data_IF_087423624985
#
_entry.id   IF_087423624985
#
_cell.length_a   1.000
_cell.length_b   1.000
_cell.length_c   1.000
_cell.angle_alpha   90.00
_cell.angle_beta   90.00
_cell.angle_gamma   90.00
#
_symmetry.space_group_name_H-M   'P 1'
#
loop_
_entity.id
_entity.type
_entity.pdbx_description
1 polymer ?
#
# COMPACT_ATOMS: atom_id res chain seq x y z
N UNK A 1 -28.86 4.92 -18.60
CA UNK A 1 -27.44 4.63 -19.26
C UNK A 1 -27.99 3.81 -20.62
N UNK A 2 -29.14 3.75 -21.33
CA UNK A 2 -29.22 2.57 -22.21
C UNK A 2 -28.51 2.36 -23.18
N UNK A 3 -27.82 3.94 -23.91
CA UNK A 3 -27.25 4.02 -25.15
C UNK A 3 -25.29 4.28 -24.32
N UNK A 4 -25.26 4.03 -23.03
CA UNK A 4 -23.98 4.00 -22.36
C UNK A 4 -23.15 2.99 -22.20
N UNK A 5 -21.97 2.90 -22.40
CA UNK A 5 -20.95 1.74 -21.96
C UNK A 5 -20.09 2.15 -20.76
N UNK A 6 -19.90 1.46 -20.00
CA UNK A 6 -19.12 1.42 -18.37
C UNK A 6 -17.62 0.43 -19.03
N UNK A 7 -16.74 1.30 -18.24
CA UNK A 7 -15.57 0.52 -18.20
C UNK A 7 -15.03 0.38 -16.14
N UNK A 8 -14.39 -0.68 -16.03
CA UNK A 8 -14.72 -0.61 -14.68
C UNK A 8 -12.73 -1.56 -14.61
N UNK A 9 -11.94 -1.67 -13.64
CA UNK A 9 -11.14 -1.82 -13.66
C UNK A 9 -11.07 -3.28 -12.90
N UNK A 10 -11.67 -3.78 -12.08
CA UNK A 10 -12.45 -4.85 -11.29
C UNK A 10 -13.63 -5.40 -11.70
N UNK A 11 -14.26 -6.67 -11.71
CA UNK A 11 -15.35 -6.97 -11.85
C UNK A 11 -16.66 -6.36 -10.72
N UNK A 12 -17.57 -5.97 -11.43
CA UNK A 12 -18.40 -5.40 -10.42
C UNK A 12 -19.32 -6.51 -9.44
N UNK A 13 -19.59 -5.96 -7.70
CA UNK A 13 -19.50 -7.01 -7.12
C UNK A 13 -21.12 -7.87 -7.28
N UNK A 14 -20.80 -8.65 -7.13
CA UNK A 14 -22.64 -10.12 -7.21
C UNK A 14 -23.36 -10.00 -5.76
N UNK A 15 -22.44 -9.58 -4.30
CA UNK A 15 -22.73 -10.16 -3.15
C UNK A 15 -23.60 -8.32 -2.76
N UNK A 16 -24.39 -8.54 -1.95
CA UNK A 16 -25.05 -7.92 -0.59
C UNK A 16 -23.76 -7.50 0.43
N UNK A 17 -23.36 -6.38 0.35
CA UNK A 17 -22.72 -6.01 1.59
C UNK A 17 -22.83 -5.08 2.45
N UNK A 18 -22.55 -3.95 2.69
CA UNK A 18 -23.04 -2.53 3.46
C UNK A 18 -24.31 -2.12 2.37
N UNK A 19 -23.73 -1.69 1.39
CA UNK A 19 -24.28 -1.68 0.12
C UNK A 19 -25.11 -2.59 -0.70
N UNK A 20 -26.21 -2.50 -1.95
CA UNK A 20 -26.68 -3.13 -2.44
C UNK A 20 -25.22 -3.64 -3.78
N UNK A 21 -25.05 -4.76 -4.36
CA UNK A 21 -24.27 -5.00 -5.48
C UNK A 21 -23.91 -4.70 -6.53
N UNK A 22 -23.09 -3.61 -7.14
CA UNK A 22 -22.71 -3.05 -7.93
C UNK A 22 -23.74 -3.87 -9.07
N UNK A 23 -23.13 -5.25 -9.51
CA UNK A 23 -23.67 -5.93 -10.73
C UNK A 23 -25.33 -5.01 -10.92
N UNK A 24 -26.23 -5.66 -9.80
CA UNK A 24 -27.46 -5.10 -9.52
C UNK A 24 -27.87 -3.55 -9.98
N UNK A 25 -27.07 -2.64 -9.83
CA UNK A 25 -26.90 -1.28 -10.31
C UNK A 25 -26.60 -1.12 -11.34
N UNK A 26 -25.77 -1.50 -12.32
CA UNK A 26 -25.28 -1.77 -13.21
C UNK A 26 -26.68 -1.85 -14.25
N UNK A 27 -27.19 -3.06 -13.84
CA UNK A 27 -28.57 -3.91 -14.73
C UNK A 27 -29.81 -2.71 -14.21
N UNK A 28 -29.98 -2.36 -13.45
CA UNK A 28 -31.07 -1.24 -13.37
C UNK A 28 -30.78 0.05 -13.94
N UNK A 29 -29.73 0.62 -14.01
CA UNK A 29 -29.38 1.70 -15.05
C UNK A 29 -29.16 1.04 -16.51
N UNK A 30 -29.42 0.20 -16.79
CA UNK A 30 -29.15 -0.49 -17.84
C UNK A 30 -27.94 -0.30 -18.64
N UNK A 31 -26.99 -0.02 -18.74
CA UNK A 31 -25.78 -0.18 -19.60
C UNK A 31 -25.80 -0.96 -20.65
N UNK A 32 -25.40 -0.84 -21.54
CA UNK A 32 -25.29 -1.23 -23.35
C UNK A 32 -24.22 -1.89 -22.99
N UNK A 33 -23.41 -2.04 -22.44
CA UNK A 33 -22.50 -2.95 -22.33
C UNK A 33 -20.99 -2.36 -21.28
N UNK A 34 -20.41 -3.63 -21.06
CA UNK A 34 -19.21 -3.21 -19.78
C UNK A 34 -18.28 -3.82 -20.10
N UNK A 35 -16.98 -3.08 -20.23
CA UNK A 35 -15.47 -3.43 -20.24
C UNK A 35 -14.76 -3.83 -18.99
N UNK A 36 -14.11 -5.02 -18.49
CA UNK A 36 -13.49 -5.40 -17.13
C UNK A 36 -12.29 -5.71 -17.33
N UNK A 37 -11.64 -5.00 -16.94
CA UNK A 37 -10.53 -5.57 -17.18
C UNK A 37 -9.59 -6.52 -16.25
N UNK A 38 -9.78 -6.54 -14.79
CA UNK A 38 -9.84 -8.18 -14.30
C UNK A 38 -10.60 -8.25 -13.83
N UNK A 39 -10.75 -10.41 -13.95
CA UNK A 39 -12.00 -10.69 -12.80
C UNK A 39 -11.64 -10.59 -11.65
N UNK A 40 -12.62 -10.68 -10.77
CA UNK A 40 -12.84 -10.61 -9.34
C UNK A 40 -12.33 -12.62 -9.11
N UNK A 41 -11.44 -12.70 -7.92
CA UNK A 41 -11.28 -14.32 -7.66
C UNK A 41 -11.87 -14.53 -6.66
N UNK A 42 -12.47 -13.12 -5.80
CA UNK A 42 -13.15 -13.24 -4.86
C UNK A 42 -14.48 -14.13 -4.60
N UNK A 43 -14.87 -15.54 -3.97
CA UNK A 43 -15.82 -16.09 -4.14
C UNK A 43 -16.95 -15.27 -3.50
N UNK A 44 -16.77 -14.75 -2.54
CA UNK A 44 -18.66 -13.96 -2.27
C UNK A 44 -18.37 -12.93 -3.09
N UNK A 45 -17.67 -12.17 -3.64
CA UNK A 45 -17.89 -10.83 -4.68
C UNK A 45 -17.90 -11.34 -6.09
N UNK A 46 -17.22 -12.19 -6.49
CA UNK A 46 -17.23 -12.60 -8.20
C UNK A 46 -18.89 -13.10 -8.70
N UNK A 47 -18.72 -13.18 -9.98
CA UNK A 47 -20.06 -13.68 -10.44
C UNK A 47 -21.36 -12.75 -11.00
N UNK A 48 -20.68 -11.06 -10.87
CA UNK A 48 -21.37 -10.02 -11.34
C UNK A 48 -21.51 -10.14 -12.94
N UNK A 49 -20.21 -9.82 -13.58
CA UNK A 49 -20.30 -10.69 -15.13
C UNK A 49 -21.38 -11.40 -15.17
N UNK A 50 -21.31 -12.28 -14.65
CA UNK A 50 -22.30 -13.65 -15.33
C UNK A 50 -23.68 -13.55 -15.16
N UNK A 51 -24.11 -12.42 -13.77
CA UNK A 51 -25.44 -11.99 -13.68
C UNK A 51 -25.58 -10.43 -14.77
N UNK A 52 -24.86 -9.98 -14.33
CA UNK A 52 -25.45 -9.24 -15.91
C UNK A 52 -25.22 -9.25 -17.31
N UNK A 53 -24.87 -10.24 -17.68
CA UNK A 53 -25.11 -11.05 -19.21
C UNK A 53 -26.33 -11.87 -19.09
N UNK A 54 -26.92 -12.30 -17.98
CA UNK A 54 -28.56 -12.56 -17.41
C UNK A 54 -29.61 -11.78 -17.86
N UNK A 55 -29.46 -10.68 -17.69
CA UNK A 55 -29.80 -9.63 -17.54
C UNK A 55 -29.88 -8.56 -18.87
N UNK A 56 -28.96 -9.47 -20.23
CA UNK A 56 -29.18 -9.30 -21.81
C UNK A 56 -27.98 -7.90 -21.56
N UNK A 57 -27.15 -7.42 -21.05
CA UNK A 57 -25.95 -6.51 -21.08
C UNK A 57 -24.94 -7.19 -21.80
N UNK A 58 -24.15 -7.01 -22.28
CA UNK A 58 -22.87 -7.48 -23.12
C UNK A 58 -22.19 -7.13 -22.13
N UNK A 59 -20.86 -8.23 -21.94
CA UNK A 59 -19.95 -8.07 -20.64
C UNK A 59 -18.39 -8.47 -21.69
N UNK A 60 -17.84 -8.05 -21.70
CA UNK A 60 -16.31 -8.33 -22.21
C UNK A 60 -15.37 -8.27 -21.02
N UNK A 61 -14.41 -8.87 -21.02
CA UNK A 61 -13.51 -9.12 -20.04
C UNK A 61 -12.06 -8.95 -21.08
N UNK A 62 -10.91 -9.06 -19.76
CA UNK A 62 -9.22 -8.67 -20.32
C UNK A 62 -9.18 -7.72 -20.92
N UNK A 63 -9.92 -6.07 -20.86
CA UNK A 63 -9.41 -4.92 -21.62
C UNK A 63 -8.50 -4.56 -20.45
N UNK A 64 -7.01 -4.37 -21.35
CA UNK A 64 -5.63 -3.80 -20.58
C UNK A 64 -5.38 -4.70 -19.31
N UNK A 65 -6.07 -5.83 -19.36
CA UNK A 65 -5.72 -6.91 -17.89
C UNK A 65 -4.67 -6.79 -17.60
N UNK A 66 -3.20 -6.67 -17.85
CA UNK A 66 -1.76 -6.86 -17.72
C UNK A 66 -1.64 -5.60 -16.41
N UNK A 67 -2.40 -4.20 -16.88
CA UNK A 67 -1.96 -2.89 -16.28
C UNK A 67 -2.87 -2.90 -15.24
N UNK A 68 -4.05 -3.63 -15.70
CA UNK A 68 -5.38 -3.48 -14.76
C UNK A 68 -4.93 -4.67 -13.05
N UNK A 69 -4.07 -5.95 -13.96
CA UNK A 69 -3.42 -6.46 -12.66
C UNK A 69 -2.32 -5.63 -11.80
N UNK A 70 -1.40 -4.91 -12.72
CA UNK A 70 -0.08 -3.71 -12.18
C UNK A 70 -1.11 -3.04 -10.94
N UNK A 71 -2.26 -2.24 -11.91
CA UNK A 71 -3.01 -1.15 -10.52
C UNK A 71 -3.78 -1.98 -9.27
N UNK A 72 -4.84 -3.50 -9.43
CA UNK A 72 -4.61 -4.05 -8.43
C UNK A 72 -4.01 -5.00 -7.47
N UNK A 73 -2.73 -5.13 -7.93
CA UNK A 73 -1.86 -5.98 -7.38
C UNK A 73 -1.91 -5.75 -5.93
N UNK A 74 -1.92 -4.64 -5.03
CA UNK A 74 -2.24 -4.89 -3.22
C UNK A 74 -3.24 -5.61 -3.24
N UNK A 75 -4.50 -5.39 -4.01
CA UNK A 75 -6.04 -6.18 -3.67
C UNK A 75 -5.41 -7.73 -3.65
N UNK A 76 -5.22 -7.90 -4.89
CA UNK A 76 -5.32 -9.63 -5.53
C UNK A 76 -4.12 -10.60 -4.59
N UNK A 77 -3.11 -9.14 -4.03
CA UNK A 77 -1.86 -9.77 -2.79
C UNK A 77 -2.98 -10.19 -1.47
N UNK A 78 -3.02 -9.31 -1.29
CA UNK A 78 -4.04 -9.29 -0.15
C UNK A 78 -5.45 -10.13 0.05
N UNK A 79 -5.80 -10.84 -1.29
CA UNK A 79 -7.17 -11.82 -1.28
C UNK A 79 -6.43 -13.00 -0.93
N UNK A 80 -5.15 -12.97 -1.28
CA UNK A 80 -4.18 -14.66 -1.12
C UNK A 80 -3.48 -14.84 -0.32
N UNK A 81 -3.29 -13.82 0.86
CA UNK A 81 -1.97 -13.38 1.86
C UNK A 81 -2.00 -11.87 2.47
N UNK A 82 -0.93 -12.24 2.72
CA UNK A 82 -0.25 -10.94 2.92
C UNK A 82 0.34 -10.12 1.55
N UNK A 83 -0.15 -9.06 1.52
CA UNK A 83 0.41 -8.24 0.34
C UNK A 83 1.26 -6.88 1.42
N UNK A 84 2.82 -6.63 1.15
CA UNK A 84 3.69 -6.64 1.82
C UNK A 84 4.24 -5.46 0.94
N UNK A 85 4.19 -4.01 1.32
CA UNK A 85 4.86 -2.67 0.76
C UNK A 85 5.88 -2.13 1.25
N UNK A 86 7.50 -1.99 0.77
CA UNK A 86 8.17 -1.18 1.58
C UNK A 86 8.46 -0.04 1.13
N UNK A 87 8.70 0.81 2.00
CA UNK A 87 9.01 2.51 1.87
C UNK A 87 10.02 2.93 2.10
N UNK A 88 10.51 3.63 0.91
CA UNK A 88 12.11 4.14 1.58
C UNK A 88 11.63 5.44 1.18
N UNK A 89 12.82 6.55 1.71
CA UNK A 89 12.40 7.84 1.33
C UNK A 89 14.26 8.22 1.34
N UNK A 90 14.80 8.69 -0.09
CA UNK A 90 15.90 9.29 -0.44
C UNK A 90 16.02 11.08 -0.85
N UNK A 91 17.75 11.33 -0.29
CA UNK A 91 17.78 12.65 -0.77
C UNK A 91 18.36 12.63 -2.76
N UNK A 92 18.06 13.43 -2.94
CA UNK A 92 18.19 13.69 -4.57
C UNK A 92 19.44 12.62 -5.12
N UNK A 93 20.73 12.68 -3.66
CA UNK A 93 21.87 11.78 -4.11
C UNK A 93 21.46 10.84 -3.22
N UNK A 94 20.61 9.84 -3.03
CA UNK A 94 20.10 8.24 -2.65
C UNK A 94 20.47 8.27 -0.66
N UNK A 95 20.25 9.53 -0.36
CA UNK A 95 20.53 9.00 1.14
C UNK A 95 18.97 9.02 1.96
N UNK A 96 19.52 7.60 2.19
CA UNK A 96 18.05 7.77 3.28
C UNK A 96 18.32 8.44 4.38
N UNK A 97 19.34 8.46 5.27
CA UNK A 97 19.70 9.55 6.34
C UNK A 97 19.22 10.78 6.50
N UNK A 98 18.58 11.20 7.60
CA UNK A 98 18.58 12.71 8.12
C UNK A 98 16.86 13.04 8.06
N UNK A 99 16.76 13.90 8.78
CA UNK A 99 15.50 14.26 9.61
C UNK A 99 14.48 14.00 9.14
N UNK A 100 14.35 14.63 8.17
CA UNK A 100 13.08 15.17 7.17
C UNK A 100 13.90 14.60 5.92
N UNK A 101 13.75 13.79 4.91
CA UNK A 101 14.34 13.81 3.56
C UNK A 101 13.34 13.99 2.58
N UNK A 102 11.91 13.53 2.90
CA UNK A 102 10.90 14.12 2.09
C UNK A 102 10.08 14.94 2.77
N UNK A 103 9.32 15.91 1.43
CA UNK A 103 8.76 17.07 1.69
C UNK A 103 7.52 16.84 2.40
N UNK A 104 6.63 17.96 2.72
CA UNK A 104 5.18 17.62 3.48
C UNK A 104 3.83 16.78 2.35
N UNK A 105 4.27 16.98 1.08
CA UNK A 105 2.99 16.23 0.63
C UNK A 105 3.52 14.69 0.18
N UNK A 106 4.74 14.07 0.05
CA UNK A 106 5.16 13.38 0.27
C UNK A 106 4.91 12.36 1.46
N UNK A 107 5.65 13.45 3.27
CA UNK A 107 4.80 12.68 4.35
C UNK A 107 3.66 12.23 5.04
N UNK A 108 2.58 13.10 3.41
CA UNK A 108 1.35 13.36 3.91
C UNK A 108 0.74 11.58 3.11
N UNK A 109 1.17 11.48 2.29
CA UNK A 109 0.95 10.78 1.05
C UNK A 109 1.09 9.53 1.82
N UNK A 110 2.36 9.18 2.58
CA UNK A 110 2.70 8.19 3.80
C UNK A 110 1.92 7.76 4.96
N UNK A 111 1.67 9.11 5.57
CA UNK A 111 0.48 9.13 6.36
C UNK A 111 -1.19 8.51 6.05
N UNK A 112 -1.28 8.94 4.86
CA UNK A 112 -2.52 7.94 4.24
C UNK A 112 -2.72 6.73 3.88
N UNK A 113 -1.28 5.87 3.60
CA UNK A 113 -1.03 4.83 3.39
C UNK A 113 -1.07 4.41 4.77
N UNK A 114 -0.04 4.66 6.07
CA UNK A 114 -0.51 4.41 7.44
C UNK A 114 -1.67 4.70 7.70
N UNK A 115 -2.89 4.55 7.39
CA UNK A 115 -3.90 4.79 8.13
C UNK A 115 -5.32 3.86 7.23
N UNK A 116 -4.77 3.15 6.49
CA UNK A 116 -5.40 2.32 5.56
C UNK A 116 -4.56 0.80 5.43
N UNK A 117 -3.59 0.50 6.27
CA UNK A 117 -2.58 -0.77 6.43
C UNK A 117 -3.19 -1.47 7.76
N UNK A 118 -2.76 -2.78 7.38
CA UNK A 118 -3.20 -3.13 9.25
C UNK A 118 -1.87 -3.10 10.16
N UNK A 119 -0.94 -3.14 9.72
CA UNK A 119 0.18 -3.37 10.78
C UNK A 119 1.61 -2.20 9.54
N UNK A 120 2.29 -1.83 10.42
CA UNK A 120 3.39 -0.82 10.27
C UNK A 120 4.75 -1.91 10.54
N UNK A 121 5.47 -2.27 10.08
CA UNK A 121 6.71 -3.13 10.70
C UNK A 121 7.98 -2.41 10.69
N UNK A 122 8.44 -2.33 11.18
CA UNK A 122 9.89 -1.73 11.75
C UNK A 122 11.05 -2.10 12.26
N UNK A 123 12.35 -1.53 12.07
CA UNK A 123 12.84 -1.85 12.79
C UNK A 123 13.62 -1.73 14.22
N UNK A 124 13.99 -2.39 15.37
CA UNK A 124 14.29 -2.02 16.68
C UNK A 124 15.57 -0.81 16.76
N UNK A 125 16.17 -0.33 15.60
CA UNK A 125 17.48 0.40 15.13
C UNK A 125 16.70 1.68 14.67
N UNK A 126 15.94 1.68 14.24
CA UNK A 126 14.88 3.16 13.81
C UNK A 126 14.70 3.74 14.86
N UNK A 127 13.64 2.41 15.98
CA UNK A 127 13.39 3.23 16.98
C UNK A 127 14.15 4.07 17.98
N UNK A 128 15.30 3.64 17.96
CA UNK A 128 16.47 3.92 18.96
C UNK A 128 17.29 5.04 18.70
N UNK A 129 17.19 4.92 16.90
CA UNK A 129 18.27 6.13 16.56
C UNK A 129 17.09 7.52 16.32
N UNK A 130 15.71 7.02 15.90
CA UNK A 130 15.10 8.22 15.49
C UNK A 130 14.05 8.94 16.46
N UNK A 131 13.91 8.01 17.36
CA UNK A 131 12.56 8.45 18.52
C UNK A 131 11.37 9.21 17.83
N UNK A 132 10.75 7.62 16.83
CA UNK A 132 9.87 8.42 15.74
C UNK A 132 8.31 8.39 16.69
N UNK A 133 7.26 9.03 15.91
CA UNK A 133 5.80 8.82 16.09
C UNK A 133 5.22 8.07 15.55
N UNK A 134 5.33 7.54 14.32
CA UNK A 134 4.93 6.42 13.79
C UNK A 134 3.59 6.54 13.46
N UNK A 135 2.78 7.54 13.56
CA UNK A 135 1.44 7.89 13.70
C UNK A 135 1.13 8.44 11.70
N UNK A 136 -0.36 8.68 12.02
CA UNK A 136 -1.64 9.14 10.58
C UNK A 136 -1.38 10.39 10.87
N UNK A 137 -0.91 11.38 11.52
CA UNK A 137 -1.19 12.94 12.20
C UNK A 137 -1.57 14.02 10.75
N UNK A 138 -0.57 13.73 10.19
CA UNK A 138 -0.60 14.92 8.66
C UNK A 138 -2.25 14.39 8.18
N UNK A 139 -2.81 13.04 8.18
CA UNK A 139 -3.98 12.70 7.45
C UNK A 139 -4.87 12.73 8.36
N UNK A 140 -4.86 13.42 9.56
CA UNK A 140 -5.93 13.02 11.22
C UNK A 140 -6.95 11.63 11.01
N UNK A 141 -6.29 10.73 10.73
CA UNK A 141 -6.80 9.72 10.67
C UNK A 141 -6.02 8.61 11.92
N UNK A 142 -6.48 7.27 11.99
CA UNK A 142 -6.08 6.62 12.94
C UNK A 142 -4.95 5.83 12.89
N UNK A 143 -4.12 5.66 13.60
CA UNK A 143 -2.49 5.62 13.96
C UNK A 143 -2.62 4.19 13.50
N UNK A 144 -1.56 3.52 12.52
CA UNK A 144 -1.57 1.72 12.27
C UNK A 144 -0.99 0.98 13.51
N UNK A 145 -1.49 -0.37 13.95
CA UNK A 145 -0.86 -1.35 14.18
C UNK A 145 0.58 -1.19 14.38
N UNK A 146 1.60 -1.22 15.10
CA UNK A 146 3.02 -1.43 14.93
C UNK A 146 3.86 -3.10 15.31
N UNK A 147 4.47 -3.60 14.30
CA UNK A 147 5.39 -4.08 14.91
C UNK A 147 7.11 -4.06 14.84
N UNK A 148 7.31 -4.21 15.84
CA UNK A 148 8.87 -3.97 15.82
C UNK A 148 9.94 -5.59 15.70
N UNK A 149 10.61 -5.17 14.74
CA UNK A 149 11.60 -6.55 14.73
C UNK A 149 12.78 -5.94 15.35
N UNK A 150 13.18 -6.97 16.35
CA UNK A 150 14.51 -6.45 17.16
C UNK A 150 14.98 -7.57 17.64
N UNK A 151 16.54 -7.84 18.10
CA UNK A 151 17.06 -8.38 18.62
C UNK A 151 17.03 -8.37 19.89
N UNK A 152 16.48 -7.18 20.79
CA UNK A 152 16.21 -6.81 21.81
C UNK A 152 14.78 -6.92 22.30
N UNK A 153 14.87 -7.05 23.94
CA UNK A 153 13.14 -7.29 24.06
C UNK A 153 12.70 -5.65 24.45
N UNK A 154 11.31 -5.69 23.91
CA UNK A 154 10.79 -4.35 23.61
C UNK A 154 10.79 -3.98 24.90
N UNK A 155 10.87 -4.33 26.05
CA UNK A 155 10.86 -4.04 27.76
C UNK A 155 11.95 -3.07 27.94
N UNK A 156 12.97 -3.64 27.13
CA UNK A 156 14.33 -2.65 27.48
C UNK A 156 14.39 -1.65 26.69
N UNK A 157 13.50 -0.86 25.69
CA UNK A 157 13.34 0.09 25.00
C UNK A 157 12.77 0.91 25.78
N UNK A 158 13.20 2.72 25.51
CA UNK A 158 12.75 3.60 26.37
C UNK A 158 11.22 4.16 25.77
N UNK A 159 10.33 3.81 27.25
CA UNK A 159 9.02 3.84 26.81
C UNK A 159 8.87 5.68 26.59
N UNK A 160 9.64 6.75 27.23
CA UNK A 160 9.46 7.88 26.69
C UNK A 160 9.26 8.17 25.09
N UNK A 161 9.71 7.27 24.35
CA UNK A 161 9.87 7.49 22.83
C UNK A 161 8.43 7.95 22.04
N UNK A 162 8.00 8.82 21.54
CA UNK A 162 6.96 9.09 21.32
C UNK A 162 5.84 8.27 20.71
N UNK A 163 6.58 6.74 19.66
CA UNK A 163 5.87 5.63 19.75
C UNK A 163 5.05 4.89 20.58
N UNK A 164 5.36 4.75 22.06
CA UNK A 164 4.76 4.18 22.91
C UNK A 164 3.29 4.91 23.17
N UNK A 165 3.38 6.22 23.23
CA UNK A 165 2.62 7.26 23.79
C UNK A 165 1.64 7.40 22.36
N UNK A 166 1.78 6.97 21.50
CA UNK A 166 0.42 6.64 20.37
C UNK A 166 -0.66 6.36 21.04
N UNK A 167 -2.04 6.86 21.32
CA UNK A 167 -3.11 5.79 21.99
C UNK A 167 -3.70 4.69 21.27
N UNK A 168 -4.38 3.95 21.65
CA UNK A 168 -5.70 2.90 20.87
C UNK A 168 -4.85 2.16 19.73
N UNK A 169 -3.37 2.19 19.73
CA UNK A 169 -2.70 1.10 18.85
C UNK A 169 -2.15 -0.26 19.84
N UNK A 170 -2.18 -1.36 18.75
CA UNK A 170 -1.11 -2.44 19.55
C UNK A 170 -0.07 -2.26 19.11
N UNK A 171 0.83 -2.89 19.78
CA UNK A 171 2.54 -3.25 19.20
C UNK A 171 2.51 -4.94 19.80
N UNK A 172 3.30 -5.03 18.64
CA UNK A 172 3.50 -6.44 18.60
C UNK A 172 5.08 -6.83 18.07
N UNK A 173 5.71 -8.13 18.75
CA UNK A 173 6.86 -8.66 18.23
C UNK A 173 7.00 -9.23 17.36
N UNK A 174 6.01 -10.11 16.53
CA UNK A 174 6.06 -10.91 15.41
C UNK A 174 4.97 -10.44 15.10
N UNK A 175 4.64 -11.05 13.47
CA UNK A 175 3.69 -10.32 12.91
C UNK A 175 2.84 -11.28 12.79
N UNK A 176 1.15 -10.20 13.07
CA UNK A 176 0.65 -11.39 13.58
C UNK A 176 -0.34 -12.28 12.01
N UNK A 177 -0.49 -13.17 12.36
CA UNK A 177 -1.49 -14.46 10.66
C UNK A 177 -2.57 -13.51 10.09
N UNK A 178 -3.36 -12.72 10.75
CA UNK A 178 -4.51 -11.75 10.58
C UNK A 178 -3.99 -10.56 9.46
N UNK A 179 -2.85 -10.32 10.02
CA UNK A 179 -2.43 -8.79 9.36
C UNK A 179 -2.45 -9.04 7.64
N UNK A 180 -3.15 -8.50 6.98
CA UNK A 180 -3.09 -8.87 5.28
C UNK A 180 -2.56 -7.47 4.70
N UNK A 181 -2.44 -6.33 5.52
CA UNK A 181 -1.25 -5.17 4.30
C UNK A 181 -0.92 -4.56 5.70
N UNK A 182 0.53 -4.72 5.16
CA UNK A 182 2.13 -4.67 5.78
C UNK A 182 2.61 -3.55 5.39
N UNK A 183 3.02 -2.31 5.94
CA UNK A 183 4.02 -1.12 5.45
C UNK A 183 5.45 -1.62 6.14
N UNK A 184 6.36 -1.59 5.67
CA UNK A 184 7.86 -1.75 6.20
C UNK A 184 8.31 -0.25 5.75
N UNK A 185 8.96 -0.35 7.13
CA UNK A 185 9.40 1.01 7.25
C UNK A 185 10.78 0.83 8.02
N UNK A 186 12.11 1.39 7.01
CA UNK A 186 13.16 1.24 7.46
C UNK A 186 14.32 1.74 6.48
N UNK A 187 15.88 1.66 7.14
CA UNK A 187 17.07 1.90 6.26
C UNK A 187 17.45 0.98 5.79
N UNK A 188 18.60 0.89 5.04
CA UNK A 188 19.52 0.15 4.52
C UNK A 188 19.35 -1.55 4.36
N UNK A 189 19.94 -1.33 6.39
CA UNK A 189 20.00 -3.04 6.65
C UNK A 189 18.39 -3.64 6.44
N UNK A 190 17.54 -3.04 6.92
CA UNK A 190 15.99 -3.03 6.87
C UNK A 190 15.75 -4.08 5.47
N UNK A 191 15.73 -2.70 4.71
CA UNK A 191 15.61 -3.20 3.04
C UNK A 191 16.32 -4.75 2.82
N UNK A 192 17.80 -5.03 3.03
CA UNK A 192 18.57 -5.57 3.09
C UNK A 192 17.79 -6.80 3.04
N UNK A 193 17.34 -7.13 4.66
CA UNK A 193 16.83 -7.53 5.06
C UNK A 193 15.25 -8.77 4.37
N UNK A 194 14.76 -7.72 4.11
CA UNK A 194 13.12 -8.26 3.77
C UNK A 194 13.06 -8.12 1.95
N UNK A 195 13.68 -7.44 1.01
CA UNK A 195 13.97 -7.33 0.08
C UNK A 195 13.08 -8.44 -0.69
N UNK A 196 13.43 -9.48 -0.67
CA UNK A 196 13.23 -11.20 -1.29
C UNK A 196 11.42 -11.38 -0.64
N UNK A 197 10.98 -10.42 0.25
CA UNK A 197 9.69 -10.98 0.74
C UNK A 197 8.72 -9.60 0.49
N UNK A 198 8.93 -8.63 -0.26
CA UNK A 198 8.38 -7.23 -0.38
C UNK A 198 7.61 -8.13 -1.42
N UNK A 199 6.36 -7.52 -1.91
CA UNK A 199 5.57 -7.31 -3.03
C UNK A 199 5.62 -6.47 -4.00
N UNK A 200 5.88 -4.77 -3.14
CA UNK A 200 6.14 -3.79 -4.39
C UNK A 200 6.67 -2.62 -3.32
N UNK A 201 7.67 -1.78 -3.89
CA UNK A 201 8.42 -0.89 -3.38
C UNK A 201 7.81 0.76 -3.34
N UNK A 202 7.71 1.36 -2.39
CA UNK A 202 7.11 3.29 -2.94
C UNK A 202 8.49 3.98 -2.45
N UNK A 203 9.24 4.20 -3.38
CA UNK A 203 10.51 5.03 -2.87
C UNK A 203 10.04 6.45 -3.21
N UNK A 204 10.40 7.41 -2.70
CA UNK A 204 10.00 8.75 -2.83
C UNK A 204 11.74 9.14 -2.83
N UNK A 205 12.15 9.64 -3.66
CA UNK A 205 13.38 11.22 -4.00
C UNK A 205 13.21 12.47 -3.80
N UNK A 206 13.54 12.94 -2.78
CA UNK A 206 13.87 14.61 -2.36
C UNK A 206 14.44 15.27 -3.71
N UNK A 207 13.91 16.40 -3.64
CA UNK A 207 15.36 17.51 -4.52
C UNK A 207 16.19 18.01 -3.80
N UNK A 208 16.17 17.58 -2.03
CA UNK A 208 17.61 18.36 -1.51
C UNK A 208 18.77 17.27 -1.65
N UNK A 209 20.08 17.79 -1.85
CA UNK A 209 20.91 16.86 -1.76
C UNK A 209 21.82 16.75 -0.14
N UNK A 210 22.55 15.81 0.42
CA UNK A 210 23.05 15.87 1.74
C UNK A 210 24.29 14.94 1.44
N UNK A 211 25.23 15.11 2.38
CA UNK A 211 26.41 14.27 2.59
C UNK A 211 25.94 13.36 3.59
N UNK A 212 24.86 13.17 4.29
CA UNK A 212 24.85 11.79 4.29
C UNK A 212 25.18 10.10 3.75
N UNK A 213 25.51 9.14 4.42
CA UNK A 213 25.72 7.92 3.60
C UNK A 213 24.42 7.52 2.38
N UNK A 214 25.28 7.26 1.41
CA UNK A 214 24.08 6.48 0.43
C UNK A 214 23.54 5.16 0.55
N UNK A 215 22.33 4.62 -0.04
CA UNK A 215 22.27 3.71 0.21
C UNK A 215 23.30 2.36 -1.11
N UNK A 216 23.71 1.61 -0.81
CA UNK A 216 24.49 0.71 -1.21
C UNK A 216 24.04 -0.58 -2.15
N UNK A 217 23.21 -1.18 -2.00
CA UNK A 217 22.92 -2.26 -2.14
C UNK A 217 22.37 -2.56 -3.47
N UNK A 218 23.07 -3.23 -3.85
CA UNK A 218 23.16 -3.64 -5.90
C UNK A 218 21.27 -4.22 -5.73
N UNK A 219 19.98 -3.57 -5.89
CA UNK A 219 18.94 -3.69 -6.29
C UNK A 219 18.61 -3.80 -8.24
N UNK A 220 17.62 -3.80 -8.58
CA UNK A 220 17.31 -3.60 -9.60
C UNK A 220 15.90 -3.24 -9.88
N UNK A 221 15.19 -1.80 -9.44
CA UNK A 221 13.97 -1.67 -9.49
C UNK A 221 13.37 -1.76 -10.81
N UNK A 222 12.27 -2.69 -10.80
CA UNK A 222 10.99 -2.76 -12.60
C UNK A 222 10.41 -1.54 -11.92
N UNK A 223 10.44 0.16 -12.45
CA UNK A 223 8.96 0.80 -12.43
C UNK A 223 7.81 0.26 -12.80
N UNK A 224 6.73 0.27 -12.11
CA UNK A 224 5.28 0.17 -11.99
C UNK A 224 4.62 1.63 -12.65
N UNK A 225 5.18 2.96 -11.67
CA UNK A 225 4.55 4.04 -11.78
C UNK A 225 5.45 4.95 -11.40
N UNK A 226 5.25 6.34 -11.69
CA UNK A 226 6.07 7.15 -11.35
C UNK A 226 5.68 8.70 -11.34
N UNK A 227 5.48 9.77 -10.26
CA UNK A 227 5.17 10.99 -10.56
C UNK A 227 5.55 11.95 -9.60
N UNK A 228 5.56 12.72 -9.59
CA UNK A 228 5.61 14.24 -8.52
C UNK A 228 4.70 14.39 -7.26
N UNK A 229 5.33 14.62 -6.61
CA UNK A 229 4.55 14.92 -4.98
C UNK A 229 5.22 16.52 -4.65
N UNK A 230 4.82 17.05 -5.03
CA UNK A 230 5.47 18.94 -4.75
C UNK A 230 6.99 18.56 -5.93
N UNK A 231 8.01 19.22 -5.08
CA UNK A 231 9.04 19.07 -5.78
C UNK A 231 10.01 17.95 -5.76
N UNK A 232 9.06 16.61 -4.54
CA UNK A 232 9.57 15.32 -4.77
C UNK A 232 9.14 14.49 -5.87
N UNK A 233 10.06 13.27 -6.21
CA UNK A 233 9.51 12.38 -7.03
C UNK A 233 9.08 11.21 -6.90
N UNK A 234 7.84 10.57 -6.47
CA UNK A 234 8.02 9.47 -6.19
C UNK A 234 8.02 8.03 -7.33
N UNK A 235 8.25 6.62 -6.85
CA UNK A 235 7.53 5.56 -7.82
C UNK A 235 7.13 4.45 -6.82
N UNK A 236 6.58 3.71 -7.82
CA UNK A 236 6.04 1.91 -7.53
C UNK A 236 6.85 1.15 -8.15
N UNK A 237 7.43 0.90 -7.35
CA UNK A 237 8.68 -0.46 -7.98
C UNK A 237 8.84 -1.99 -7.76
N UNK A 238 8.76 -3.09 -8.37
CA UNK A 238 9.08 -3.97 -7.63
C UNK A 238 10.92 -4.81 -8.50
N UNK A 239 10.88 -5.66 -7.62
CA UNK A 239 12.22 -6.15 -7.92
C UNK A 239 12.43 -7.19 -8.88
#
# INVERSE_FOLDING_TARGET
>A
FKDSIAFVTLEPCSHQGKTPPCAKLFSELGFKKIFISVKDENKIASGGAEFLKKQGIEVEFDILKEEGKKLLKPFLKWQKGQFKLFKLALSMNGSPLGKIVSNDLSRTYTHKIRAVIDLLVVGGETIRKDHPILDARLCKAKAPNLCILSRQNIDNFDKNIPLFKVPNRQIYTQIPSEAKFLMYEGGENFLKIFKDEIDMFLIFQSSSLNDEKNVTIPLNFKPLYRNFLGSDTYGIYEL
#
